data_IF_344025779171
#
_entry.id   IF_344025779171
#
_cell.length_a   1.000
_cell.length_b   1.000
_cell.length_c   1.000
_cell.angle_alpha   90.00
_cell.angle_beta   90.00
_cell.angle_gamma   90.00
#
_symmetry.space_group_name_H-M   'P 1'
#
loop_
_entity.id
_entity.type
_entity.pdbx_description
1 polymer ?
#
# COMPACT_ATOMS: atom_id res chain seq x y z
N UNK A 1 -10.65 0.97 10.62
CA UNK A 1 -9.87 1.46 9.94
C UNK A 1 -9.67 3.09 10.15
N UNK A 2 -8.40 3.53 10.35
CA UNK A 2 -8.51 4.83 10.34
C UNK A 2 -9.22 5.87 9.24
N UNK A 3 -8.99 5.54 7.99
CA UNK A 3 -9.54 6.65 7.05
C UNK A 3 -11.13 6.46 6.84
N UNK A 4 -11.36 5.64 7.34
CA UNK A 4 -13.05 5.24 6.85
C UNK A 4 -13.68 6.37 7.96
N UNK A 5 -13.01 6.29 9.15
CA UNK A 5 -13.27 7.35 10.72
C UNK A 5 -13.38 8.39 9.94
N UNK A 6 -12.45 8.74 9.60
CA UNK A 6 -12.01 10.27 8.79
C UNK A 6 -12.99 10.49 8.30
N UNK A 7 -13.26 9.88 6.87
CA UNK A 7 -14.11 9.91 5.99
C UNK A 7 -15.55 10.39 6.57
N UNK A 8 -16.06 9.20 7.67
CA UNK A 8 -17.34 10.02 8.24
C UNK A 8 -17.34 11.00 8.96
N UNK A 9 -16.46 11.74 9.98
CA UNK A 9 -16.62 12.70 10.72
C UNK A 9 -16.17 14.10 9.97
N UNK A 10 -15.45 13.87 9.32
CA UNK A 10 -14.47 15.11 8.62
C UNK A 10 -15.30 15.59 7.55
N UNK A 11 -15.31 16.94 7.55
CA UNK A 11 -16.09 17.40 6.39
C UNK A 11 -15.12 18.34 5.51
N UNK A 12 -13.91 18.25 5.67
CA UNK A 12 -12.78 18.61 4.81
C UNK A 12 -12.10 17.72 4.12
N UNK A 13 -11.43 18.01 2.97
CA UNK A 13 -10.97 16.95 2.53
C UNK A 13 -9.54 17.16 3.14
N UNK A 14 -8.87 15.15 2.91
CA UNK A 14 -7.84 15.02 3.51
C UNK A 14 -7.21 14.15 3.40
N UNK A 15 -5.87 14.36 3.41
CA UNK A 15 -5.15 13.12 2.78
C UNK A 15 -4.55 12.06 3.81
N UNK A 16 -4.30 10.59 2.64
CA UNK A 16 -3.97 9.66 3.65
C UNK A 16 -2.68 9.05 3.54
N UNK A 17 -1.89 9.12 5.06
CA UNK A 17 -0.52 9.28 5.60
C UNK A 17 0.25 7.84 5.60
N UNK A 18 1.11 7.46 4.91
CA UNK A 18 1.92 5.78 6.05
C UNK A 18 1.08 4.99 5.51
N UNK A 19 2.22 4.30 4.57
CA UNK A 19 2.15 2.56 3.85
C UNK A 19 2.32 2.82 2.63
N UNK A 20 2.03 4.26 1.73
CA UNK A 20 1.72 4.34 0.78
C UNK A 20 3.28 4.31 0.19
N UNK A 21 3.19 3.39 -1.47
CA UNK A 21 4.63 2.75 -2.16
C UNK A 21 3.88 2.98 -3.81
N UNK A 22 2.43 2.66 -3.84
CA UNK A 22 2.26 2.74 -5.35
C UNK A 22 0.73 2.49 -5.77
N UNK A 23 0.13 2.70 -6.90
CA UNK A 23 -0.67 2.89 -7.46
C UNK A 23 -2.09 2.28 -7.08
N UNK A 24 -2.23 1.16 -6.28
CA UNK A 24 -3.31 0.16 -5.41
C UNK A 24 -3.17 0.62 -4.31
N UNK A 25 -2.29 1.06 -3.84
CA UNK A 25 -3.00 1.52 -2.38
C UNK A 25 -3.06 3.09 -2.49
N UNK A 26 -3.15 3.85 -3.18
CA UNK A 26 -3.26 4.71 -3.65
C UNK A 26 -5.05 5.05 -4.37
N UNK A 27 -5.47 3.86 -5.00
CA UNK A 27 -7.04 3.83 -5.38
C UNK A 27 -7.81 3.20 -3.71
N UNK A 28 -6.90 2.23 -3.05
CA UNK A 28 -7.42 2.05 -2.11
C UNK A 28 -8.13 3.20 -0.93
N UNK A 29 -6.80 3.97 -0.89
CA UNK A 29 -7.28 5.50 0.33
C UNK A 29 -8.33 6.60 -0.23
N UNK A 30 -8.75 6.28 -1.86
CA UNK A 30 -9.37 7.26 -2.36
C UNK A 30 -10.41 6.57 -1.59
N UNK A 31 -11.27 5.64 -1.85
CA UNK A 31 -11.85 4.53 -2.27
C UNK A 31 -12.34 4.73 -0.22
N UNK A 32 -11.66 5.18 0.02
CA UNK A 32 -11.94 4.79 1.86
C UNK A 32 -12.49 6.59 2.33
N UNK A 33 -12.43 7.44 1.34
CA UNK A 33 -12.83 8.75 1.58
C UNK A 33 -11.54 9.76 1.33
N UNK A 34 -10.54 9.15 0.86
CA UNK A 34 -9.56 10.14 1.83
C UNK A 34 -8.86 10.76 0.21
N UNK A 35 -8.89 12.64 0.13
CA UNK A 35 -8.93 13.04 -1.40
C UNK A 35 -7.21 12.68 -1.88
N UNK A 36 -6.39 12.35 -1.23
CA UNK A 36 -5.08 11.74 -1.96
C UNK A 36 -4.22 11.41 -0.79
N UNK A 37 -2.95 11.03 -1.17
CA UNK A 37 -1.66 10.37 -0.35
C UNK A 37 -0.95 11.36 -0.16
N UNK A 38 -0.27 11.15 1.24
CA UNK A 38 0.48 11.75 1.50
C UNK A 38 1.79 10.31 1.53
N UNK A 39 3.39 10.44 1.25
CA UNK A 39 4.42 9.64 0.93
C UNK A 39 5.46 9.95 1.32
N UNK A 40 6.56 9.19 2.03
CA UNK A 40 7.54 9.50 2.65
C UNK A 40 8.58 8.39 2.31
N UNK A 41 8.93 6.92 2.40
CA UNK A 41 9.45 6.37 2.09
C UNK A 41 9.64 6.52 0.48
N UNK A 42 8.95 6.05 -0.40
CA UNK A 42 8.50 6.17 -2.00
C UNK A 42 9.30 7.42 -2.37
N UNK A 43 9.37 8.41 -2.02
CA UNK A 43 9.88 9.63 -2.56
C UNK A 43 11.34 9.71 -2.09
N UNK A 44 11.79 8.87 -0.85
CA UNK A 44 13.29 8.99 -0.48
C UNK A 44 13.62 7.82 -1.87
N UNK A 45 13.20 7.02 -2.63
CA UNK A 45 13.66 5.94 -3.74
C UNK A 45 13.09 6.42 -5.35
N UNK A 46 13.46 8.24 -5.68
CA UNK A 46 13.59 8.42 -6.48
C UNK A 46 14.90 9.01 -7.07
N UNK A 47 15.00 9.62 -8.28
CA UNK A 47 16.45 9.82 -8.72
C UNK A 47 16.68 11.23 -8.37
N UNK A 48 16.08 11.95 -8.56
CA UNK A 48 16.24 13.56 -8.00
C UNK A 48 15.81 13.38 -6.33
N UNK A 49 15.72 12.76 -5.45
CA UNK A 49 15.90 12.58 -4.10
C UNK A 49 17.56 12.79 -3.60
N UNK A 50 17.60 13.93 -3.24
CA UNK A 50 18.94 14.46 -2.95
C UNK A 50 19.93 13.11 -1.46
N UNK A 51 19.25 12.17 -1.45
CA UNK A 51 20.02 11.68 -0.61
C UNK A 51 20.50 10.22 -1.24
N UNK A 52 22.43 10.02 -0.39
CA UNK A 52 22.80 8.96 -0.85
C UNK A 52 22.31 7.62 -1.25
N UNK A 53 22.69 7.36 -2.67
CA UNK A 53 22.23 6.34 -3.55
C UNK A 53 22.25 5.15 -2.70
N UNK A 54 23.14 4.99 -1.92
CA UNK A 54 22.95 3.50 -0.82
C UNK A 54 22.31 3.09 -0.15
N UNK A 55 21.36 4.27 0.41
CA UNK A 55 20.58 4.77 1.13
C UNK A 55 19.34 4.11 0.31
N UNK A 56 19.25 4.71 -0.96
CA UNK A 56 18.25 4.24 -1.88
C UNK A 56 18.13 2.69 -2.19
N UNK A 57 19.29 2.01 -2.24
CA UNK A 57 19.29 0.83 -2.10
C UNK A 57 18.95 -0.04 -0.81
N UNK A 58 19.43 0.39 0.20
CA UNK A 58 19.12 -0.32 1.13
C UNK A 58 17.65 0.31 1.49
N UNK A 59 16.54 0.89 0.85
CA UNK A 59 15.12 1.14 1.08
C UNK A 59 14.69 -0.37 -0.10
N UNK A 60 14.93 -0.38 -1.10
CA UNK A 60 14.66 -1.21 -2.70
C UNK A 60 14.76 -2.77 -2.08
N UNK A 61 16.17 -2.91 -0.95
CA UNK A 61 16.55 -4.24 -0.56
C UNK A 61 15.83 -4.99 0.68
N UNK A 62 14.80 -3.67 1.38
CA UNK A 62 14.54 -3.78 2.75
C UNK A 62 13.06 -4.58 2.43
N UNK A 63 12.57 -5.45 3.35
CA UNK A 63 11.02 -5.70 3.84
C UNK A 63 10.37 -5.07 4.81
N UNK A 64 9.56 -5.61 4.90
CA UNK A 64 8.53 -4.90 5.74
C UNK A 64 8.45 -5.04 7.16
N UNK A 65 9.15 -6.04 7.35
CA UNK A 65 10.03 -6.67 9.10
C UNK A 65 11.58 -5.86 9.02
N UNK A 66 11.76 -4.96 8.32
CA UNK A 66 12.99 -4.32 8.55
C UNK A 66 13.07 -2.69 9.05
N UNK A 67 11.90 -2.66 9.81
CA UNK A 67 11.63 -1.15 10.99
C UNK A 67 11.53 -1.79 12.06
N UNK A 68 11.65 -0.78 12.79
CA UNK A 68 11.48 -1.13 14.65
C UNK A 68 10.82 0.24 15.17
N UNK A 69 9.99 0.07 16.29
CA UNK A 69 9.26 1.13 16.88
C UNK A 69 10.38 1.43 18.06
N UNK A 70 10.90 2.97 17.80
CA UNK A 70 11.37 3.04 19.36
C UNK A 70 10.79 4.02 19.79
N UNK A 71 11.46 4.39 20.92
CA UNK A 71 10.85 5.64 22.32
C UNK A 71 9.60 5.09 22.47
N UNK A 72 9.15 4.18 22.17
CA UNK A 72 7.36 4.21 23.36
C UNK A 72 7.93 4.08 24.54
N UNK A 73 8.21 3.81 25.44
CA UNK A 73 8.63 3.71 26.75
C UNK A 73 8.54 5.71 26.75
N UNK A 74 8.88 6.59 26.20
CA UNK A 74 8.77 8.03 26.89
C UNK A 74 7.66 8.68 25.80
N UNK A 75 6.58 7.75 25.30
CA UNK A 75 5.13 8.39 24.13
C UNK A 75 6.18 9.10 22.95
N UNK A 76 7.27 8.85 22.84
CA UNK A 76 7.59 9.93 21.26
C UNK A 76 7.77 8.96 20.28
N UNK A 77 7.20 7.52 19.92
CA UNK A 77 7.26 6.42 19.25
C UNK A 77 7.41 7.02 17.88
N UNK A 78 8.63 6.43 17.27
CA UNK A 78 9.02 6.31 16.18
C UNK A 78 9.41 5.42 15.45
N UNK A 79 8.81 4.94 14.30
CA UNK A 79 9.48 3.70 13.07
C UNK A 79 10.44 4.12 12.89
N UNK A 80 11.48 3.65 12.48
CA UNK A 80 13.11 3.73 11.87
C UNK A 80 13.51 2.72 11.61
N UNK A 81 14.24 2.56 10.46
CA UNK A 81 14.96 1.52 9.77
C UNK A 81 15.48 0.90 11.19
N UNK A 82 15.59 -0.77 10.71
CA UNK A 82 16.04 -1.88 12.06
C UNK A 82 17.35 -1.92 11.51
N UNK A 83 18.47 -1.46 12.18
CA UNK A 83 20.04 -1.29 11.89
C UNK A 83 20.45 -1.36 13.35
N UNK A 84 22.29 -1.13 13.38
CA UNK A 84 22.32 -1.32 14.78
C UNK A 84 22.26 -0.35 15.82
N UNK A 85 22.17 0.70 15.52
CA UNK A 85 21.84 2.13 16.70
C UNK A 85 20.23 1.95 17.14
N UNK A 86 19.62 1.73 16.04
CA UNK A 86 17.95 1.93 16.34
C UNK A 86 17.40 -0.07 17.62
N UNK A 87 17.97 -0.77 16.94
CA UNK A 87 18.58 -2.03 17.92
C UNK A 87 18.85 -1.55 19.08
N UNK A 88 19.84 -1.09 19.47
CA UNK A 88 20.77 -0.94 20.29
C UNK A 88 19.70 0.41 21.40
N UNK A 89 19.05 1.54 20.95
CA UNK A 89 18.00 2.40 21.88
C UNK A 89 17.17 1.14 22.36
N UNK A 90 16.30 0.35 21.32
CA UNK A 90 15.11 -0.57 21.94
C UNK A 90 15.59 -1.53 22.64
N UNK A 91 16.87 -1.79 22.59
CA UNK A 91 17.56 -2.86 24.03
C UNK A 91 17.61 -1.79 25.16
N UNK A 92 18.77 -1.07 25.37
CA UNK A 92 18.53 0.22 26.20
C UNK A 92 16.94 0.34 26.80
N UNK A 93 15.99 0.70 26.22
CA UNK A 93 14.48 1.17 26.53
C UNK A 93 14.24 -0.49 27.21
N UNK A 94 14.32 -1.51 26.68
CA UNK A 94 14.14 -2.38 27.33
C UNK A 94 14.53 -3.19 28.60
N UNK A 95 15.88 -3.28 28.63
CA UNK A 95 17.07 -3.85 29.70
C UNK A 95 16.85 -3.13 30.77
N UNK A 96 16.67 -1.55 30.82
CA UNK A 96 17.33 -0.81 31.73
C UNK A 96 15.87 -0.34 32.56
N UNK A 97 15.76 -0.40 34.10
CA UNK A 97 14.68 0.29 34.81
C UNK A 97 14.71 1.39 34.87
N UNK A 98 13.53 2.12 35.32
CA UNK A 98 13.64 3.45 34.85
C UNK A 98 13.91 4.61 34.32
N UNK A 99 14.30 3.70 33.28
CA UNK A 99 14.67 4.62 31.64
C UNK A 99 14.00 5.91 31.45
N UNK A 100 15.60 6.61 31.38
CA UNK A 100 14.98 7.99 31.10
C UNK A 100 15.14 8.16 29.39
N UNK A 101 14.68 9.59 28.61
CA UNK A 101 15.12 9.56 27.14
C UNK A 101 16.18 10.40 27.29
N UNK A 102 17.18 11.16 28.20
CA UNK A 102 18.51 10.50 27.73
C UNK A 102 19.62 10.01 28.19
N UNK A 103 18.90 8.70 28.12
CA UNK A 103 19.73 7.66 27.76
C UNK A 103 20.26 6.93 27.17
N UNK A 104 19.13 7.55 25.79
CA UNK A 104 19.23 7.56 24.41
C UNK A 104 19.41 8.49 23.65
N UNK A 105 19.28 10.13 24.12
CA UNK A 105 19.50 10.72 23.45
C UNK A 105 20.77 10.97 22.64
N UNK A 106 21.39 10.19 22.75
CA UNK A 106 23.10 10.61 21.81
C UNK A 106 23.01 9.38 20.52
N UNK A 107 22.13 8.58 20.72
CA UNK A 107 21.92 7.61 19.48
C UNK A 107 21.15 8.16 18.60
N UNK A 108 19.66 9.33 19.24
CA UNK A 108 18.63 9.69 18.56
C UNK A 108 18.94 11.17 17.94
N UNK A 109 20.27 10.75 18.08
CA UNK A 109 20.68 12.40 17.36
C UNK A 109 20.26 12.89 15.90
N UNK A 110 19.78 14.16 16.14
CA UNK A 110 19.40 13.83 14.40
C UNK A 110 20.66 14.84 13.83
N UNK A 111 21.63 14.83 14.10
CA UNK A 111 23.33 15.30 13.34
C UNK A 111 23.72 13.62 12.65
N UNK A 112 23.29 12.99 13.59
CA UNK A 112 23.50 11.52 13.05
C UNK A 112 23.07 10.62 12.51
N UNK A 113 21.62 10.97 12.82
CA UNK A 113 20.64 10.56 11.14
C UNK A 113 20.68 11.39 10.31
N UNK A 114 21.08 12.90 9.88
CA UNK A 114 21.45 13.39 8.81
C UNK A 114 23.00 13.03 8.41
N UNK A 115 23.77 12.13 9.14
CA UNK A 115 24.78 11.03 8.39
C UNK A 115 24.71 10.30 7.50
N UNK A 116 23.32 9.53 7.59
CA UNK A 116 22.83 8.66 7.04
C UNK A 116 22.78 8.91 5.66
N UNK A 117 21.96 9.75 5.66
CA UNK A 117 21.58 10.31 4.20
C UNK A 117 23.16 11.37 3.36
N UNK A 118 24.20 11.30 4.10
CA UNK A 118 24.75 12.06 3.34
C UNK A 118 25.72 11.48 2.94
N UNK A 119 26.49 10.10 3.69
CA UNK A 119 27.55 9.33 3.66
C UNK A 119 27.06 8.06 3.09
N UNK A 120 25.73 7.85 3.15
CA UNK A 120 25.48 6.37 3.02
C UNK A 120 25.79 5.25 3.85
N UNK A 121 25.65 5.51 5.10
CA UNK A 121 26.23 4.71 6.12
C UNK A 121 25.24 4.64 7.23
N UNK A 122 24.37 3.09 6.72
CA UNK A 122 22.99 3.13 7.08
C UNK A 122 23.01 2.97 8.32
N UNK A 123 23.76 2.25 8.52
CA UNK A 123 24.18 2.25 10.20
C UNK A 123 24.92 3.69 10.82
N UNK A 124 25.54 4.46 10.50
CA UNK A 124 25.54 5.57 11.14
C UNK A 124 24.78 6.65 12.36
N UNK A 125 23.83 6.09 12.51
CA UNK A 125 22.68 6.42 12.92
C UNK A 125 20.98 6.41 12.72
N UNK A 126 20.05 6.71 13.55
CA UNK A 126 18.88 6.28 12.80
C UNK A 126 18.06 7.01 11.94
N UNK A 127 17.25 6.82 11.46
CA UNK A 127 16.97 6.93 10.05
C UNK A 127 15.51 6.77 10.07
N UNK A 128 14.37 7.30 9.47
CA UNK A 128 12.91 6.65 8.98
C UNK A 128 12.90 6.08 8.11
N UNK A 129 12.57 4.69 8.08
CA UNK A 129 11.43 4.10 7.44
C UNK A 129 10.35 3.45 7.41
N UNK A 130 9.30 3.36 6.22
CA UNK A 130 8.06 3.20 6.47
C UNK A 130 7.99 1.67 6.30
N UNK A 131 7.31 1.26 6.73
CA UNK A 131 7.19 -0.63 6.24
C UNK A 131 6.66 -1.06 4.58
N UNK A 132 6.07 0.04 4.03
CA UNK A 132 5.97 -0.03 2.76
C UNK A 132 7.28 -0.19 1.74
N UNK A 133 8.38 0.15 2.59
CA UNK A 133 9.78 -0.38 2.07
C UNK A 133 9.55 -1.60 1.22
N UNK A 134 9.33 -3.01 1.69
CA UNK A 134 9.03 -4.03 0.95
C UNK A 134 8.12 -4.33 -0.02
N UNK A 135 7.86 -2.71 -0.79
CA UNK A 135 6.48 -2.67 -2.07
C UNK A 135 7.53 -1.54 -3.06
N UNK A 136 9.02 -1.62 -2.57
CA UNK A 136 9.44 -0.15 -3.31
C UNK A 136 10.65 -1.22 -3.64
N UNK A 137 10.78 -1.58 -5.08
CA UNK A 137 11.43 -2.30 -6.10
C UNK A 137 12.48 -1.68 -7.11
N UNK A 138 12.26 -0.27 -6.84
CA UNK A 138 12.99 0.47 -7.95
C UNK A 138 13.26 2.18 -7.83
N UNK A 139 13.99 2.92 -8.68
CA UNK A 139 14.46 4.23 -8.54
C UNK A 139 14.01 4.94 -9.22
N UNK A 140 12.83 5.14 -10.03
CA UNK A 140 12.80 5.76 -10.58
C UNK A 140 12.56 7.25 -10.79
N UNK A 141 12.55 7.93 -11.85
CA UNK A 141 12.39 9.50 -11.68
C UNK A 141 10.94 9.61 -10.80
N UNK A 142 11.00 11.10 -10.42
CA UNK A 142 9.24 11.63 -10.04
C UNK A 142 8.43 11.64 -11.10
N UNK A 143 8.61 11.46 -12.08
CA UNK A 143 7.94 11.99 -12.98
C UNK A 143 7.53 10.63 -13.99
N UNK A 144 8.36 9.51 -13.64
CA UNK A 144 7.53 8.10 -13.88
C UNK A 144 6.88 7.78 -12.92
N UNK A 145 7.37 7.78 -11.62
CA UNK A 145 6.63 7.26 -10.43
C UNK A 145 5.29 7.84 -10.52
N UNK A 146 4.97 9.26 -11.03
CA UNK A 146 3.48 9.89 -10.88
C UNK A 146 2.87 9.11 -12.27
N UNK A 147 3.28 9.10 -13.26
CA UNK A 147 2.60 8.54 -14.32
C UNK A 147 2.19 7.14 -14.13
N UNK A 148 3.29 5.95 -13.47
CA UNK A 148 2.69 4.54 -13.28
C UNK A 148 1.86 4.90 -12.33
N UNK A 149 1.47 5.72 -11.00
CA UNK A 149 0.68 5.96 -10.09
C UNK A 149 -0.55 6.01 -10.54
N UNK A 150 -0.99 7.01 -11.53
CA UNK A 150 -1.64 7.43 -11.91
C UNK A 150 -2.36 5.91 -13.14
N UNK A 151 -1.64 5.81 -13.49
CA UNK A 151 -1.84 4.69 -14.54
C UNK A 151 -2.97 3.37 -13.87
N UNK A 152 -1.57 2.96 -12.46
CA UNK A 152 -2.45 1.86 -11.68
C UNK A 152 -3.34 2.04 -10.93
N UNK A 153 -3.57 3.61 -10.48
CA UNK A 153 -4.99 3.93 -10.29
C UNK A 153 -6.16 3.76 -11.03
N UNK A 154 -6.14 4.00 -12.26
CA UNK A 154 -7.06 4.02 -13.23
C UNK A 154 -7.50 2.81 -13.26
N UNK A 155 -6.26 1.80 -13.69
CA UNK A 155 -6.67 0.35 -13.91
C UNK A 155 -6.94 -0.19 -12.92
N UNK A 156 -7.01 0.01 -11.53
CA UNK A 156 -7.25 -0.60 -10.50
C UNK A 156 -8.71 -0.27 -10.07
N UNK A 157 -8.87 0.79 -10.25
CA UNK A 157 -10.85 1.37 -10.13
C UNK A 157 -11.65 1.16 -11.34
N UNK A 158 -11.06 0.99 -12.58
CA UNK A 158 -11.68 -0.22 -13.55
C UNK A 158 -12.22 -1.58 -13.53
N UNK A 159 -11.25 -2.08 -13.03
CA UNK A 159 -10.95 -3.53 -12.74
C UNK A 159 -12.26 -3.61 -11.32
N UNK A 160 -12.30 -2.81 -10.62
CA UNK A 160 -13.00 -3.18 -9.22
C UNK A 160 -14.41 -2.95 -9.73
N UNK A 161 -14.64 -2.06 -10.30
CA UNK A 161 -15.93 -1.15 -11.21
C UNK A 161 -16.80 -2.31 -11.98
N UNK A 162 -15.90 -3.21 -12.90
CA UNK A 162 -16.27 -4.17 -13.79
C UNK A 162 -16.26 -5.21 -12.81
N UNK A 163 -16.24 -5.82 -11.40
CA UNK A 163 -16.25 -6.29 -10.51
C UNK A 163 -17.25 -6.37 -9.91
N UNK A 164 -18.19 -5.42 -9.65
CA UNK A 164 -19.42 -4.52 -9.17
C UNK A 164 -20.60 -5.18 -10.03
N UNK A 165 -20.32 -5.13 -11.54
CA UNK A 165 -21.37 -5.57 -12.57
C UNK A 165 -21.08 -7.20 -12.55
N UNK A 166 -20.17 -7.76 -12.64
CA UNK A 166 -20.69 -9.02 -12.35
C UNK A 166 -21.36 -9.59 -11.10
N UNK A 167 -20.55 -9.44 -9.97
CA UNK A 167 -21.19 -9.70 -9.16
C UNK A 167 -22.94 -9.75 -9.11
N UNK A 168 -23.22 -8.56 -9.48
CA UNK A 168 -25.23 -8.06 -9.81
C UNK A 168 -25.26 -8.95 -10.55
N UNK A 169 -24.70 -9.25 -11.90
CA UNK A 169 -25.23 -10.18 -13.09
C UNK A 169 -25.71 -11.41 -12.43
N UNK A 170 -24.04 -11.96 -12.01
CA UNK A 170 -23.94 -13.53 -11.00
C UNK A 170 -25.46 -13.26 -10.01
N UNK A 171 -25.35 -12.60 -9.07
CA UNK A 171 -26.71 -12.66 -8.07
C UNK A 171 -28.15 -12.90 -8.70
N UNK A 172 -28.30 -11.21 -9.21
CA UNK A 172 -29.69 -11.30 -9.22
C UNK A 172 -29.83 -11.39 -11.00
N UNK A 173 -28.64 -12.33 -11.78
CA UNK A 173 -29.24 -13.12 -13.68
C UNK A 173 -29.92 -11.69 -14.29
N UNK A 174 -30.05 -10.68 -13.95
CA UNK A 174 -30.31 -9.72 -15.24
C UNK A 174 -29.77 -9.06 -15.59
N UNK A 175 -28.41 -9.28 -17.09
CA UNK A 175 -28.31 -9.08 -18.36
C UNK A 175 -28.30 -7.88 -18.95
N UNK A 176 -29.67 -7.20 -18.71
CA UNK A 176 -30.03 -6.61 -20.07
C UNK A 176 -29.92 -5.15 -19.34
N UNK A 177 -30.28 -5.38 -17.67
CA UNK A 177 -29.51 -3.56 -17.25
C UNK A 177 -28.46 -3.06 -17.28
N UNK A 178 -27.18 -4.21 -17.25
CA UNK A 178 -26.26 -3.78 -17.98
C UNK A 178 -24.95 -3.67 -18.36
N UNK A 179 -25.98 -3.99 -20.06
CA UNK A 179 -25.47 -3.78 -21.48
C UNK A 179 -24.67 -2.49 -21.32
N UNK A 180 -25.30 -1.34 -21.11
CA UNK A 180 -24.56 0.02 -21.16
C UNK A 180 -23.17 0.24 -20.84
N UNK A 181 -23.36 -0.05 -19.38
CA UNK A 181 -21.91 0.34 -18.89
C UNK A 181 -20.99 -0.31 -19.02
N UNK A 182 -21.17 -1.44 -19.34
CA UNK A 182 -20.34 -2.47 -19.46
C UNK A 182 -19.27 -2.45 -20.75
N UNK A 183 -20.43 -2.04 -21.98
CA UNK A 183 -19.99 -1.22 -23.65
C UNK A 183 -18.75 -0.07 -23.43
N UNK A 184 -19.08 0.65 -22.13
CA UNK A 184 -18.49 1.61 -21.89
C UNK A 184 -16.82 0.96 -21.64
N UNK A 185 -16.73 0.36 -20.63
CA UNK A 185 -15.51 -0.59 -20.31
C UNK A 185 -14.54 -1.40 -21.29
N UNK A 186 -15.26 -1.52 -22.81
CA UNK A 186 -14.75 -2.36 -23.68
C UNK A 186 -15.37 -3.83 -23.62
N UNK A 187 -16.52 -4.05 -22.26
CA UNK A 187 -17.21 -5.57 -21.99
C UNK A 187 -18.41 -5.60 -22.88
N UNK A 188 -18.46 -6.14 -24.52
CA UNK A 188 -19.49 -6.44 -24.96
C UNK A 188 -19.91 -8.00 -25.16
N UNK A 189 -19.74 -9.19 -24.22
CA UNK A 189 -20.67 -10.20 -23.55
C UNK A 189 -20.36 -10.81 -22.52
N UNK A 190 -21.32 -11.78 -22.15
CA UNK A 190 -21.69 -12.67 -21.25
C UNK A 190 -20.48 -13.62 -20.94
N UNK A 191 -19.59 -13.97 -22.04
CA UNK A 191 -18.23 -14.95 -22.01
C UNK A 191 -17.08 -14.41 -21.08
N UNK A 192 -17.07 -12.74 -20.81
CA UNK A 192 -16.36 -12.05 -20.29
C UNK A 192 -16.54 -11.94 -18.88
N UNK A 193 -17.90 -11.80 -18.16
CA UNK A 193 -17.99 -12.03 -17.05
C UNK A 193 -17.66 -12.64 -16.28
N UNK A 194 -17.69 -14.29 -16.89
CA UNK A 194 -17.28 -15.29 -16.62
C UNK A 194 -15.56 -15.78 -16.86
N UNK A 195 -14.73 -14.85 -17.86
CA UNK A 195 -13.58 -15.29 -17.86
C UNK A 195 -12.87 -13.95 -16.33
N UNK A 196 -13.38 -13.29 -16.07
CA UNK A 196 -12.63 -11.74 -14.74
C UNK A 196 -13.33 -12.80 -13.66
N UNK A 197 -14.47 -13.93 -13.59
CA UNK A 197 -14.66 -14.30 -12.17
C UNK A 197 -13.53 -15.75 -12.00
N UNK A 198 -13.59 -16.48 -12.98
CA UNK A 198 -13.02 -18.02 -13.56
C UNK A 198 -11.56 -17.80 -14.17
N UNK A 199 -10.99 -17.25 -13.98
CA UNK A 199 -10.07 -17.11 -15.02
C UNK A 199 -9.07 -18.60 -15.17
N UNK A 200 -8.91 -19.10 -16.57
CA UNK A 200 -8.23 -20.17 -16.54
C UNK A 200 -9.48 -21.31 -17.09
N UNK A 201 -10.71 -21.28 -16.78
CA UNK A 201 -12.09 -22.15 -17.16
C UNK A 201 -12.74 -21.99 -18.13
N UNK A 202 -12.87 -20.92 -19.40
CA UNK A 202 -12.90 -20.49 -20.55
C UNK A 202 -12.10 -21.87 -21.59
N UNK A 203 -12.68 -22.68 -21.98
CA UNK A 203 -12.33 -23.69 -23.06
C UNK A 203 -13.49 -23.70 -24.03
N UNK A 204 -13.19 -22.76 -25.24
CA UNK A 204 -14.54 -22.67 -26.44
C UNK A 204 -15.50 -22.42 -26.25
N UNK A 205 -15.29 -20.99 -25.48
CA UNK A 205 -16.36 -20.14 -25.69
C UNK A 205 -17.71 -21.44 -24.45
N UNK A 206 -17.67 -22.55 -23.62
CA UNK A 206 -18.11 -22.86 -22.93
C UNK A 206 -17.11 -22.52 -21.28
N UNK A 207 -18.13 -22.21 -20.60
CA UNK A 207 -18.02 -22.31 -18.81
C UNK A 207 -17.68 -23.73 -18.17
N UNK A 208 -16.58 -23.87 -17.75
CA UNK A 208 -16.29 -25.26 -17.15
C UNK A 208 -17.30 -25.50 -16.65
N UNK A 209 -17.62 -26.84 -16.24
CA UNK A 209 -18.46 -27.42 -15.16
C UNK A 209 -18.22 -27.00 -13.63
N UNK A 210 -17.37 -26.93 -13.23
CA UNK A 210 -16.87 -26.27 -12.11
C UNK A 210 -16.79 -24.54 -11.96
N UNK A 211 -16.85 -24.00 -12.71
CA UNK A 211 -17.23 -22.65 -12.75
C UNK A 211 -18.59 -22.07 -12.64
N UNK A 212 -19.60 -23.33 -13.11
CA UNK A 212 -20.93 -23.31 -12.72
C UNK A 212 -21.35 -23.72 -11.07
N UNK A 213 -20.65 -24.37 -10.54
CA UNK A 213 -20.74 -24.69 -9.19
C UNK A 213 -20.19 -23.35 -8.20
N UNK A 214 -19.26 -22.69 -9.01
CA UNK A 214 -18.87 -21.42 -7.73
C UNK A 214 -20.06 -20.47 -8.19
N UNK A 215 -20.60 -20.26 -9.09
CA UNK A 215 -21.98 -19.47 -9.29
C UNK A 215 -23.44 -20.13 -8.80
N UNK A 216 -23.55 -21.17 -8.81
CA UNK A 216 -24.62 -22.49 -7.96
C UNK A 216 -24.41 -22.01 -6.34
N UNK A 217 -22.97 -22.11 -5.42
CA UNK A 217 -22.65 -21.92 -4.37
C UNK A 217 -22.76 -20.25 -3.84
N UNK A 218 -22.36 -19.03 -4.89
CA UNK A 218 -22.98 -17.91 -4.45
C UNK A 218 -24.47 -17.64 -4.89
N UNK A 219 -25.07 -18.38 -5.73
CA UNK A 219 -26.99 -18.48 -5.62
C UNK A 219 -27.45 -18.92 -4.31
N UNK A 220 -26.82 -19.88 -3.82
CA UNK A 220 -27.14 -20.88 -2.63
C UNK A 220 -26.82 -20.56 -1.39
N UNK A 221 -25.96 -19.39 -1.30
CA UNK A 221 -25.88 -18.33 0.05
C UNK A 221 -26.56 -17.13 0.25
N UNK A 222 -26.89 -16.62 -1.24
CA UNK A 222 -27.80 -15.35 -1.01
C UNK A 222 -29.44 -16.01 -0.57
N UNK A 223 -29.72 -17.09 -0.44
CA UNK A 223 -30.92 -17.34 -0.70
C UNK A 223 -31.13 -18.13 0.72
N UNK A 224 -29.90 -17.66 1.80
CA UNK A 224 -29.99 -18.23 3.16
C UNK A 224 -29.67 -17.06 3.90
#
# INVERSE_FOLDING_TARGET
>A
MLLSLCAEQLKIPYLASGGFANGRQVAAALALGASGVNMGTRWMCTVESPIHHKVKEAIVNATENDTVLCLRKFRNTSRLHKNKVSLEVVKIENEKKDVEFKDVAHLMSGKRGQGVYETGDVDAGVWSLGMCAGLIHDIPTCEDLVKTMERDVIDVLAKTNALIYCIHILIIGDFKTYRYPLAHLGLHDSNFAAKIVCPGQIDNGRIAADARLQCTFVRRWAET
#
